data_IF_852476014914
#
_entry.id   IF_852476014914
#
_cell.length_a   1.000
_cell.length_b   1.000
_cell.length_c   1.000
_cell.angle_alpha   90.00
_cell.angle_beta   90.00
_cell.angle_gamma   90.00
#
_symmetry.space_group_name_H-M   'P 1'
#
loop_
_entity.id
_entity.type
_entity.pdbx_description
1 polymer ?
#
# COMPACT_ATOMS: atom_id res chain seq x y z
N UNK A 1 21.20 -17.18 11.50
CA UNK A 1 20.16 -16.39 12.06
C UNK A 1 20.44 -15.93 13.41
N UNK A 2 21.48 -14.35 13.13
CA UNK A 2 22.10 -14.43 14.49
C UNK A 2 22.33 -13.53 15.01
N UNK A 3 21.85 -11.96 14.30
CA UNK A 3 21.58 -10.34 14.49
C UNK A 3 20.71 -10.40 15.58
N UNK A 4 21.08 -9.62 16.86
CA UNK A 4 20.27 -8.88 17.94
C UNK A 4 19.07 -8.70 17.13
N UNK A 5 18.06 -8.49 17.67
CA UNK A 5 16.90 -7.56 17.71
C UNK A 5 16.74 -6.05 17.72
N UNK A 6 16.49 -5.14 16.85
CA UNK A 6 16.44 -4.34 17.78
C UNK A 6 15.13 -3.80 18.35
N UNK A 7 14.78 -2.93 19.16
CA UNK A 7 13.83 -2.94 20.00
C UNK A 7 12.40 -2.76 19.79
N UNK A 8 12.54 -2.16 18.30
CA UNK A 8 11.76 -1.89 17.67
C UNK A 8 11.17 -2.97 17.35
N UNK A 9 11.87 -4.58 16.59
CA UNK A 9 11.72 -5.38 16.23
C UNK A 9 11.40 -6.12 17.13
N UNK A 10 11.52 -6.43 18.36
CA UNK A 10 11.24 -7.12 19.66
C UNK A 10 10.08 -6.97 19.93
N UNK A 11 9.25 -5.24 20.03
CA UNK A 11 8.31 -5.23 20.21
C UNK A 11 7.17 -5.70 19.49
N UNK A 12 7.43 -5.43 18.09
CA UNK A 12 6.27 -6.08 16.81
C UNK A 12 6.69 -7.34 17.56
N UNK A 13 7.56 -8.63 17.42
CA UNK A 13 7.54 -9.70 17.71
C UNK A 13 7.07 -9.95 18.62
N UNK A 14 6.87 -9.65 19.74
CA UNK A 14 6.22 -9.96 20.67
C UNK A 14 4.44 -9.64 20.36
N UNK A 15 4.23 -8.32 20.16
CA UNK A 15 2.90 -7.73 19.95
C UNK A 15 2.37 -8.87 19.13
N UNK A 16 2.80 -9.29 17.62
CA UNK A 16 2.68 -9.93 16.88
C UNK A 16 2.18 -11.44 17.29
N UNK A 17 2.68 -12.08 18.17
CA UNK A 17 2.74 -13.23 18.63
C UNK A 17 1.85 -13.29 19.47
N UNK A 18 0.77 -12.78 19.99
CA UNK A 18 -0.09 -12.57 20.85
C UNK A 18 -1.26 -12.61 19.47
N UNK A 19 -1.04 -11.80 18.43
CA UNK A 19 -2.18 -11.93 17.27
C UNK A 19 -2.62 -13.42 17.06
N UNK A 20 -3.97 -13.38 16.51
CA UNK A 20 -4.43 -14.25 15.77
C UNK A 20 -3.80 -14.64 14.21
N UNK A 21 -3.76 -15.58 13.15
CA UNK A 21 -2.81 -15.50 12.05
C UNK A 21 -3.53 -14.99 10.98
N UNK A 22 -5.46 -14.54 11.29
CA UNK A 22 -6.27 -13.56 10.46
C UNK A 22 -5.78 -11.97 10.45
N UNK A 23 -5.43 -12.00 11.50
CA UNK A 23 -5.34 -10.28 11.95
C UNK A 23 -3.64 -9.73 11.50
N UNK A 24 -2.86 -10.38 11.69
CA UNK A 24 -1.71 -10.39 10.93
C UNK A 24 -1.72 -10.42 9.57
N UNK A 25 -2.73 -11.48 8.86
CA UNK A 25 -2.86 -11.34 7.17
C UNK A 25 -3.50 -10.31 6.72
N UNK A 26 -4.58 -9.64 7.83
CA UNK A 26 -5.37 -8.41 6.96
C UNK A 26 -4.64 -7.13 7.31
N UNK A 27 -4.01 -7.43 8.27
CA UNK A 27 -2.73 -5.85 8.62
C UNK A 27 -1.72 -6.17 7.24
N UNK A 28 -1.24 -7.29 7.17
CA UNK A 28 0.07 -7.63 5.77
C UNK A 28 -1.09 -6.35 4.78
N UNK A 29 -2.84 -7.22 4.47
CA UNK A 29 -3.29 -6.78 2.86
C UNK A 29 -3.27 -4.99 3.28
N UNK A 30 -3.37 -4.10 4.15
CA UNK A 30 -3.38 -2.91 4.95
C UNK A 30 -1.94 -2.26 4.06
N UNK A 31 -0.74 -2.55 5.06
CA UNK A 31 0.13 -2.12 4.86
C UNK A 31 0.35 -2.47 3.43
N UNK A 32 0.52 -3.44 2.71
CA UNK A 32 0.71 -3.30 1.07
C UNK A 32 -0.05 -2.43 0.32
N UNK A 33 -1.49 -2.20 1.05
CA UNK A 33 -2.34 -1.25 0.00
C UNK A 33 -1.75 0.15 0.56
N UNK A 34 -1.72 0.38 1.77
CA UNK A 34 -0.69 1.56 2.43
C UNK A 34 0.46 2.11 1.89
N UNK A 35 1.45 1.36 1.78
CA UNK A 35 2.51 1.40 0.65
C UNK A 35 2.51 1.89 -0.71
N UNK A 36 1.15 1.01 -1.32
CA UNK A 36 1.17 1.07 -2.81
C UNK A 36 0.35 2.46 -3.35
N UNK A 37 -0.54 2.81 -2.04
CA UNK A 37 -0.99 4.13 -2.23
C UNK A 37 -0.03 5.23 -1.90
N UNK A 38 1.06 5.18 -0.97
CA UNK A 38 1.79 5.91 -0.42
C UNK A 38 3.45 6.18 -1.32
N UNK A 39 3.15 5.42 -2.09
CA UNK A 39 4.38 5.29 -3.52
C UNK A 39 3.64 6.51 -4.58
N UNK A 40 2.62 6.28 -4.98
CA UNK A 40 1.99 6.51 -6.37
C UNK A 40 1.18 8.21 -5.78
N UNK A 41 0.64 8.27 -4.47
CA UNK A 41 -0.60 8.95 -4.35
C UNK A 41 0.05 10.68 -4.07
N UNK A 42 1.55 10.56 -2.77
CA UNK A 42 2.10 11.28 -2.25
C UNK A 42 2.64 12.67 -3.88
N UNK A 43 3.34 11.58 -4.91
CA UNK A 43 3.79 12.20 -5.85
C UNK A 43 2.98 12.81 -7.29
N UNK A 44 1.74 12.40 -7.19
CA UNK A 44 0.36 13.10 -7.85
C UNK A 44 -0.23 14.04 -7.00
N UNK A 45 -0.16 14.08 -5.76
CA UNK A 45 -0.44 15.36 -4.46
C UNK A 45 0.40 16.60 -4.77
N UNK A 46 1.99 15.87 -4.81
CA UNK A 46 2.76 17.12 -5.05
C UNK A 46 2.47 18.10 -6.56
N UNK A 47 2.05 17.31 -7.73
CA UNK A 47 1.54 17.60 -9.13
C UNK A 47 0.23 18.40 -9.32
N UNK A 48 -0.85 18.05 -8.16
CA UNK A 48 -1.66 18.84 -7.75
C UNK A 48 -1.56 19.77 -6.96
N UNK A 49 -0.63 20.16 -5.95
CA UNK A 49 -0.21 21.49 -4.98
C UNK A 49 0.20 22.66 -5.32
N UNK A 50 1.94 21.69 -6.20
CA UNK A 50 2.71 22.50 -6.57
C UNK A 50 2.87 22.53 -8.00
N UNK A 51 1.70 22.74 -8.88
CA UNK A 51 1.80 22.92 -10.57
C UNK A 51 3.26 23.45 -10.62
N UNK A 52 3.34 24.44 -9.98
CA UNK A 52 4.64 25.20 -10.62
C UNK A 52 5.87 24.68 -10.86
N UNK A 53 5.72 24.03 -9.20
CA UNK A 53 7.33 23.12 -9.39
C UNK A 53 7.35 21.80 -10.15
N UNK A 54 6.20 21.52 -10.72
CA UNK A 54 6.56 20.22 -10.81
C UNK A 54 6.47 20.22 -12.35
N UNK A 55 6.05 21.34 -13.27
CA UNK A 55 6.02 22.31 -14.62
C UNK A 55 7.46 21.68 -15.50
N UNK A 56 8.13 22.31 -14.45
CA UNK A 56 9.27 21.73 -14.84
C UNK A 56 10.12 20.41 -14.80
N UNK A 57 9.74 19.55 -14.27
CA UNK A 57 9.97 18.42 -14.74
C UNK A 57 8.44 17.62 -15.61
N UNK A 58 7.72 17.76 -15.73
CA UNK A 58 6.41 17.15 -17.08
C UNK A 58 7.59 17.69 -18.17
N UNK A 59 7.79 16.28 -18.83
CA UNK A 59 8.14 15.77 -20.38
C UNK A 59 6.77 16.52 -21.22
N UNK A 60 6.16 16.51 -20.63
CA UNK A 60 4.35 17.01 -21.47
C UNK A 60 3.77 17.79 -20.46
N UNK A 61 4.20 19.30 -20.77
CA UNK A 61 3.17 20.42 -19.95
C UNK A 61 1.71 20.64 -20.14
N UNK A 62 1.49 20.49 -21.23
CA UNK A 62 0.60 20.61 -22.00
C UNK A 62 -1.00 19.95 -20.94
N UNK A 63 -0.88 19.01 -20.45
CA UNK A 63 -1.80 18.11 -19.54
C UNK A 63 -2.15 18.24 -18.23
N UNK A 64 -2.98 19.54 -17.79
CA UNK A 64 -3.26 19.80 -16.39
C UNK A 64 -4.31 18.45 -16.35
N UNK A 65 -3.86 18.08 -15.03
CA UNK A 65 -4.29 17.07 -14.41
C UNK A 65 -5.69 17.88 -13.39
N UNK A 66 -6.81 17.57 -13.67
CA UNK A 66 -8.28 18.07 -12.84
C UNK A 66 -7.82 16.80 -11.47
N UNK A 67 -8.01 17.97 -10.49
CA UNK A 67 -8.19 17.16 -9.94
C UNK A 67 -9.31 15.95 -8.98
N UNK A 68 -10.43 16.48 -9.92
CA UNK A 68 -11.27 15.57 -10.32
C UNK A 68 -11.24 14.42 -10.80
N UNK A 69 -10.52 14.69 -11.96
CA UNK A 69 -10.61 13.44 -12.96
C UNK A 69 -9.35 12.02 -12.13
N UNK A 70 -8.36 13.12 -11.18
CA UNK A 70 -7.67 12.54 -11.05
C UNK A 70 -8.04 11.55 -9.83
N UNK A 71 -8.79 12.27 -8.68
CA UNK A 71 -9.64 11.02 -7.58
C UNK A 71 -10.77 10.22 -8.45
N UNK A 72 -11.53 10.34 -9.26
CA UNK A 72 -11.98 9.36 -10.17
C UNK A 72 -11.10 8.40 -10.70
N UNK A 73 -9.71 8.83 -11.30
CA UNK A 73 -8.80 7.60 -11.57
C UNK A 73 -8.21 6.84 -10.19
N UNK A 74 -7.76 7.54 -8.98
CA UNK A 74 -7.47 6.49 -7.99
C UNK A 74 -8.50 6.01 -7.53
N UNK A 75 -9.65 6.24 -7.44
CA UNK A 75 -10.67 5.60 -6.83
C UNK A 75 -11.18 4.01 -7.95
N UNK A 76 -10.88 4.40 -9.17
CA UNK A 76 -11.07 3.04 -10.07
C UNK A 76 -9.89 2.21 -9.79
N UNK A 77 -8.55 2.10 -9.75
CA UNK A 77 -7.08 2.11 -9.30
C UNK A 77 -7.54 1.46 -8.30
N UNK A 78 -7.84 1.88 -7.17
CA UNK A 78 -8.24 1.51 -5.66
C UNK A 78 -9.10 0.24 -5.46
N UNK A 79 -10.35 0.46 -6.39
CA UNK A 79 -10.94 -0.47 -6.63
C UNK A 79 -10.93 -1.97 -6.98
N UNK A 80 -10.20 -1.56 -8.35
CA UNK A 80 -9.32 -2.53 -8.89
C UNK A 80 -8.15 -3.25 -8.10
N UNK A 81 -7.17 -2.83 -7.40
CA UNK A 81 -6.87 -3.46 -6.09
C UNK A 81 -7.25 -4.05 -5.32
N UNK A 82 -8.74 -3.44 -4.88
CA UNK A 82 -8.84 -4.53 -3.36
C UNK A 82 -9.76 -5.35 -4.27
N UNK A 83 -10.37 -5.41 -5.82
CA UNK A 83 -11.05 -6.43 -6.19
C UNK A 83 -9.79 -7.43 -7.08
N UNK A 84 -8.88 -7.08 -7.21
CA UNK A 84 -7.92 -8.15 -7.67
C UNK A 84 -6.80 -8.69 -6.84
N UNK A 85 -6.02 -7.75 -6.12
CA UNK A 85 -5.46 -7.71 -5.11
C UNK A 85 -5.87 -8.35 -3.88
N UNK A 86 -6.73 -8.07 -3.39
CA UNK A 86 -7.84 -8.60 -2.37
C UNK A 86 -7.67 -10.14 -2.62
N UNK A 87 -8.86 -10.46 -3.29
CA UNK A 87 -9.11 -11.92 -3.51
C UNK A 87 -7.30 -12.75 -3.78
N UNK A 88 -6.58 -12.16 -5.12
CA UNK A 88 -5.27 -12.90 -4.58
C UNK A 88 -4.51 -13.43 -3.78
N UNK A 89 -4.36 -12.02 -2.93
CA UNK A 89 -3.95 -11.97 -1.56
C UNK A 89 -4.22 -13.08 -0.71
N UNK A 90 -5.62 -13.37 -0.87
CA UNK A 90 -6.81 -14.12 0.09
C UNK A 90 -6.24 -15.73 -0.70
N UNK A 91 -6.33 -15.86 -1.83
CA UNK A 91 -6.13 -17.12 -2.76
C UNK A 91 -4.71 -17.34 -2.20
N UNK A 92 -3.72 -16.58 -2.26
CA UNK A 92 -2.35 -17.38 -2.31
C UNK A 92 -1.97 -17.38 -0.60
N UNK A 93 -2.82 -16.93 0.25
CA UNK A 93 -2.66 -17.38 1.58
C UNK A 93 -2.93 -18.91 2.11
N UNK A 94 -1.65 -19.76 2.69
CA UNK A 94 -2.14 -21.14 2.57
C UNK A 94 -3.42 -20.85 3.95
N UNK A 95 -4.57 -20.93 3.80
CA UNK A 95 -5.25 -21.33 4.76
C UNK A 95 -5.33 -23.02 5.41
N UNK A 96 -4.43 -23.73 4.41
CA UNK A 96 -3.53 -25.09 5.04
C UNK A 96 -3.27 -25.16 6.11
N UNK A 97 -3.27 -24.52 7.06
CA UNK A 97 -2.13 -25.39 8.21
C UNK A 97 -2.67 -27.00 7.94
N UNK A 98 -1.38 -27.28 7.76
CA UNK A 98 -1.18 -28.99 7.44
C UNK A 98 -0.93 -29.04 8.59
N UNK A 99 -1.77 -30.05 9.25
CA UNK A 99 -1.20 -30.92 11.05
C UNK A 99 -0.06 -31.80 10.45
N UNK A 100 0.78 -31.41 11.36
CA UNK A 100 1.51 -32.24 11.36
C UNK A 100 1.82 -32.86 12.81
#
# INVERSE_FOLDING_TARGET
MGRSLTFAEDIWFRYTARMPDYLLFYLNIIFLFVIFSLARLPLALIELGFPASVSSFKIQPKIRLSPTSFFQCYKDVMRVFLLVVGPLQLSSYPTIKVPS
#
